data_IF_001367946205
#
_entry.id   IF_001367946205
#
_cell.length_a   1.000
_cell.length_b   1.000
_cell.length_c   1.000
_cell.angle_alpha   90.00
_cell.angle_beta   90.00
_cell.angle_gamma   90.00
#
_symmetry.space_group_name_H-M   'P 1'
#
loop_
_entity.id
_entity.type
_entity.pdbx_description
1 polymer ?
#
# COMPACT_ATOMS: atom_id res chain seq x y z
N UNK A 1 37.45 17.92 14.03
CA UNK A 1 36.79 18.17 12.84
C UNK A 1 36.45 17.98 11.38
N UNK A 2 37.77 16.94 10.68
CA UNK A 2 37.72 16.06 9.73
C UNK A 2 36.63 14.85 9.57
N UNK A 3 36.64 14.18 10.29
CA UNK A 3 35.31 13.02 10.81
C UNK A 3 34.14 14.15 10.99
N UNK A 4 33.73 15.06 11.59
CA UNK A 4 32.61 15.41 11.79
C UNK A 4 32.22 15.65 9.73
N UNK A 5 32.79 16.52 9.58
CA UNK A 5 32.97 16.89 8.03
C UNK A 5 32.77 16.11 7.24
N UNK A 6 33.50 14.55 7.12
CA UNK A 6 33.64 13.69 6.34
C UNK A 6 31.97 12.90 6.95
N UNK A 7 31.56 12.73 7.95
CA UNK A 7 29.91 12.17 8.19
C UNK A 7 28.82 13.33 7.56
N UNK A 8 29.08 14.65 7.80
CA UNK A 8 28.14 15.25 7.05
C UNK A 8 28.20 15.08 5.03
N UNK A 9 29.50 15.17 5.04
CA UNK A 9 29.34 14.70 3.51
C UNK A 9 28.46 13.40 3.15
N UNK A 10 28.59 12.17 3.85
CA UNK A 10 27.74 11.15 3.60
C UNK A 10 26.61 10.76 4.22
N UNK A 11 25.88 11.67 4.65
CA UNK A 11 24.71 11.80 4.69
C UNK A 11 23.91 12.58 3.69
N UNK A 12 24.84 13.96 3.73
CA UNK A 12 24.25 14.33 2.12
C UNK A 12 24.51 13.80 0.75
N UNK A 13 25.25 12.51 0.58
CA UNK A 13 25.32 11.84 -0.07
C UNK A 13 24.18 10.85 -0.22
N UNK A 14 23.93 10.29 1.16
CA UNK A 14 22.32 9.28 0.96
C UNK A 14 21.18 9.91 0.61
N UNK A 15 21.15 11.52 1.20
CA UNK A 15 19.94 12.11 1.18
C UNK A 15 20.05 12.94 -0.41
N UNK A 16 20.70 12.25 -1.31
CA UNK A 16 21.18 12.98 -2.87
C UNK A 16 20.95 12.03 -3.41
N UNK A 17 21.07 10.53 -3.26
CA UNK A 17 21.15 9.65 -3.78
C UNK A 17 19.39 9.26 -4.66
N UNK A 18 19.63 8.98 -5.97
CA UNK A 18 18.00 9.26 -6.48
C UNK A 18 17.10 7.71 -5.85
N UNK A 19 15.95 7.65 -5.32
CA UNK A 19 15.03 6.51 -5.01
C UNK A 19 16.05 5.51 -6.09
N UNK A 20 16.22 4.04 -5.42
CA UNK A 20 17.07 3.12 -6.10
C UNK A 20 15.26 2.28 -6.60
N UNK A 21 15.21 2.76 -7.93
CA UNK A 21 14.23 2.14 -8.52
C UNK A 21 14.69 0.89 -8.99
N UNK A 22 14.94 -0.10 -7.94
CA UNK A 22 14.85 -1.75 -8.32
C UNK A 22 13.88 -2.38 -8.81
N UNK A 23 12.69 -2.26 -9.20
CA UNK A 23 11.47 -2.34 -9.83
C UNK A 23 11.82 -2.34 -11.41
N UNK A 24 12.90 -1.27 -11.47
CA UNK A 24 12.98 -0.92 -13.50
C UNK A 24 13.92 -2.51 -13.92
N UNK A 25 15.07 -2.64 -13.12
CA UNK A 25 15.51 -4.09 -13.90
C UNK A 25 15.00 -5.17 -14.01
N UNK A 26 14.07 -5.39 -12.47
CA UNK A 26 13.14 -6.66 -12.69
C UNK A 26 12.14 -6.78 -13.50
N UNK A 27 11.70 -5.74 -14.69
CA UNK A 27 10.88 -5.68 -15.82
C UNK A 27 11.38 -6.61 -16.53
N UNK A 28 12.38 -6.29 -17.10
CA UNK A 28 12.79 -7.36 -18.68
C UNK A 28 13.26 -8.74 -18.04
N UNK A 29 13.29 -9.09 -17.18
CA UNK A 29 13.65 -10.61 -16.70
C UNK A 29 11.87 -10.99 -16.42
N UNK A 30 11.24 -10.33 -15.71
CA UNK A 30 9.91 -10.89 -15.23
C UNK A 30 9.32 -10.77 -16.22
N UNK A 31 9.28 -10.57 -17.57
CA UNK A 31 8.13 -10.12 -18.52
C UNK A 31 8.51 -11.71 -19.18
N UNK A 32 9.93 -11.97 -19.94
CA UNK A 32 10.54 -13.08 -20.31
C UNK A 32 9.89 -14.45 -19.37
N UNK A 33 10.09 -14.50 -18.12
CA UNK A 33 9.16 -15.08 -16.78
C UNK A 33 7.81 -15.77 -17.56
N UNK A 34 7.43 -14.14 -17.58
CA UNK A 34 5.91 -14.47 -17.84
C UNK A 34 5.49 -15.04 -19.14
N UNK A 35 6.06 -14.74 -19.94
CA UNK A 35 5.87 -15.21 -21.56
C UNK A 35 6.41 -16.64 -21.32
N UNK A 36 7.27 -17.10 -20.53
CA UNK A 36 7.87 -18.28 -20.58
C UNK A 36 7.09 -19.46 -19.61
N UNK A 37 5.91 -19.13 -19.01
CA UNK A 37 4.81 -19.34 -18.11
C UNK A 37 3.60 -19.37 -18.92
N UNK A 38 3.85 -19.06 -19.87
CA UNK A 38 1.97 -18.66 -20.67
C UNK A 38 1.25 -17.62 -20.36
N UNK A 39 2.15 -16.70 -19.32
CA UNK A 39 0.99 -15.76 -18.46
C UNK A 39 0.81 -14.49 -19.23
N UNK A 40 1.93 -14.54 -20.55
CA UNK A 40 1.71 -13.53 -21.63
C UNK A 40 1.64 -14.02 -22.98
N UNK A 41 0.47 -13.75 -23.69
CA UNK A 41 0.63 -14.32 -25.02
C UNK A 41 1.85 -14.06 -25.79
N UNK A 42 2.50 -14.99 -26.76
CA UNK A 42 3.73 -14.91 -27.60
C UNK A 42 3.60 -12.98 -28.54
N UNK A 43 2.26 -12.98 -28.85
CA UNK A 43 1.50 -11.84 -29.97
C UNK A 43 1.38 -10.65 -29.11
N UNK A 44 1.74 -10.72 -28.03
CA UNK A 44 1.27 -9.46 -27.42
C UNK A 44 1.72 -8.47 -26.91
N UNK A 45 1.90 -7.37 -27.57
CA UNK A 45 2.76 -5.57 -27.92
C UNK A 45 2.68 -5.01 -26.54
N UNK A 46 3.73 -5.20 -25.48
CA UNK A 46 3.71 -4.33 -24.89
C UNK A 46 3.70 -3.23 -24.94
N UNK A 47 2.56 -2.33 -24.91
CA UNK A 47 2.19 -0.80 -25.13
C UNK A 47 3.24 -0.42 -24.02
N UNK A 48 2.54 -0.41 -22.61
CA UNK A 48 3.98 0.06 -21.38
C UNK A 48 3.71 -0.63 -20.08
N UNK A 49 4.83 -0.62 -19.86
CA UNK A 49 5.32 -1.09 -18.83
C UNK A 49 4.56 -0.29 -17.08
N UNK A 50 4.27 -0.48 -16.45
CA UNK A 50 4.19 0.32 -15.37
C UNK A 50 4.19 -0.38 -14.19
N UNK A 51 5.41 0.35 -13.74
CA UNK A 51 5.39 0.07 -12.23
C UNK A 51 4.62 -0.62 -11.59
N UNK A 52 3.73 -0.96 -11.06
CA UNK A 52 2.97 -0.85 -9.96
C UNK A 52 3.36 -0.48 -8.40
N UNK A 53 2.41 -0.01 -7.85
CA UNK A 53 2.85 0.12 -6.39
C UNK A 53 2.86 -0.90 -6.04
N UNK A 54 4.18 -1.07 -5.08
CA UNK A 54 4.32 -1.84 -4.39
C UNK A 54 3.24 -1.75 -2.84
N UNK A 55 2.24 -1.93 -3.02
CA UNK A 55 1.41 -2.22 -2.02
C UNK A 55 1.51 -3.67 -0.80
N UNK A 56 2.98 -3.52 -0.62
CA UNK A 56 3.55 -4.25 0.76
C UNK A 56 3.66 -3.94 1.77
N UNK A 57 3.04 -2.45 2.32
CA UNK A 57 2.73 -1.42 3.15
C UNK A 57 2.09 -1.77 4.76
N UNK A 58 1.15 -2.40 3.85
CA UNK A 58 -0.26 -2.37 4.95
C UNK A 58 -1.03 -3.90 4.73
N UNK A 59 0.14 -4.67 5.04
CA UNK A 59 -0.42 -6.22 5.64
C UNK A 59 -1.54 -5.93 6.99
N UNK A 60 -1.43 -5.53 7.34
CA UNK A 60 -2.73 -5.28 8.86
C UNK A 60 -3.79 -4.26 8.15
N UNK A 61 -4.57 -4.23 7.90
CA UNK A 61 -6.04 -3.49 8.58
C UNK A 61 -6.26 -4.48 9.74
N UNK A 62 -6.53 -3.28 11.23
CA UNK A 62 -6.88 -4.25 12.07
C UNK A 62 -8.72 -4.47 11.54
N UNK A 63 -8.90 -5.96 11.48
CA UNK A 63 -10.11 -5.99 11.37
C UNK A 63 -10.83 -5.77 13.14
N UNK A 64 -10.58 -5.26 13.88
CA UNK A 64 -10.87 -4.98 15.10
C UNK A 64 -11.19 -3.36 15.23
N UNK A 65 -11.10 -2.75 14.08
CA UNK A 65 -11.60 -1.31 14.17
C UNK A 65 -13.13 -1.05 14.16
N UNK A 66 -13.44 -0.94 15.83
CA UNK A 66 -14.74 -0.68 16.11
C UNK A 66 -15.46 0.89 15.61
N UNK A 67 -16.46 0.52 14.85
CA UNK A 67 -16.98 1.75 14.03
C UNK A 67 -18.02 2.48 15.30
N UNK A 68 -17.67 3.22 15.39
CA UNK A 68 -18.42 4.11 16.84
C UNK A 68 -19.29 5.17 15.98
N UNK A 69 -20.61 4.47 15.88
CA UNK A 69 -21.98 5.51 14.89
C UNK A 69 -21.86 6.22 15.46
N UNK A 70 -22.28 6.92 16.69
CA UNK A 70 -22.62 7.91 17.56
C UNK A 70 -21.51 9.31 17.55
N UNK A 71 -20.05 8.77 16.36
CA UNK A 71 -19.34 10.63 16.24
C UNK A 71 -19.54 10.52 14.65
N UNK A 72 -20.24 9.12 13.90
CA UNK A 72 -20.43 9.78 12.66
C UNK A 72 -21.15 10.12 12.38
N UNK A 73 -23.17 9.77 13.17
CA UNK A 73 -24.05 10.23 12.94
C UNK A 73 -24.93 10.64 13.91
N UNK A 74 -24.30 11.63 14.99
CA UNK A 74 -24.87 11.50 16.16
C UNK A 74 -25.46 13.16 16.24
N UNK A 75 -25.08 13.53 14.79
CA UNK A 75 -25.56 14.88 14.25
C UNK A 75 -26.77 14.95 13.69
N UNK A 76 -27.00 13.98 12.88
CA UNK A 76 -28.39 13.24 11.90
C UNK A 76 -29.28 12.63 12.78
N UNK A 77 -29.08 11.75 13.41
CA UNK A 77 -29.92 10.18 14.24
C UNK A 77 -29.86 10.44 15.28
N UNK A 78 -31.39 10.16 15.97
CA UNK A 78 -31.33 10.01 17.47
C UNK A 78 -30.70 8.79 18.05
N UNK A 79 -30.27 8.87 19.05
CA UNK A 79 -29.34 7.95 19.92
C UNK A 79 -30.04 6.56 19.93
N UNK A 80 -31.30 6.50 20.22
CA UNK A 80 -31.87 5.02 19.86
C UNK A 80 -32.13 4.12 18.61
N UNK A 81 -31.93 5.15 17.22
CA UNK A 81 -31.24 4.46 15.74
C UNK A 81 -30.27 4.33 16.22
N UNK A 82 -29.38 5.41 16.93
CA UNK A 82 -27.72 5.08 16.60
C UNK A 82 -27.36 3.31 17.46
N UNK A 83 -28.26 3.30 18.24
CA UNK A 83 -27.76 2.11 19.14
C UNK A 83 -28.26 0.80 18.17
N UNK A 84 -29.58 1.04 18.04
CA UNK A 84 -29.99 -0.01 17.25
C UNK A 84 -29.04 -0.57 15.92
N UNK A 85 -28.55 0.20 14.99
CA UNK A 85 -27.63 0.48 14.39
C UNK A 85 -26.37 -0.02 14.77
N UNK A 86 -25.56 0.05 15.75
CA UNK A 86 -24.68 -0.26 16.29
C UNK A 86 -24.62 -1.60 16.62
N UNK A 87 -25.41 -2.33 17.20
CA UNK A 87 -25.70 -3.41 17.69
C UNK A 87 -26.21 -4.66 16.26
N UNK A 88 -26.78 -3.98 14.91
CA UNK A 88 -26.57 -4.62 14.22
C UNK A 88 -25.17 -4.58 13.18
N UNK A 89 -24.68 -3.58 13.21
CA UNK A 89 -22.87 -3.42 12.65
C UNK A 89 -22.05 -4.24 13.71
N UNK A 90 -21.97 -4.60 14.61
CA UNK A 90 -21.32 -5.08 15.99
C UNK A 90 -21.09 -6.77 15.78
N UNK A 91 -22.01 -6.83 14.92
CA UNK A 91 -22.23 -8.80 14.48
C UNK A 91 -21.99 -8.83 13.05
N UNK A 92 -21.53 -8.30 12.38
CA UNK A 92 -21.01 -8.18 10.57
C UNK A 92 -19.51 -8.41 11.02
N UNK A 93 -19.34 -9.27 10.31
CA UNK A 93 -17.90 -9.82 9.81
C UNK A 93 -17.66 -11.23 11.38
N UNK A 94 -18.81 -12.03 11.89
CA UNK A 94 -18.26 -13.13 13.15
C UNK A 94 -18.97 -14.11 12.73
N UNK A 95 -19.07 -14.04 10.76
CA UNK A 95 -18.85 -15.61 10.59
C UNK A 95 -17.91 -16.00 9.62
#
# INVERSE_FOLDING_TARGET
>A
MRSVVLCLVLVAAVAAAPPQREGAVYSKEAIKQAQSTFLIPKDAVIQKVQEGVELAAYESIPGNQKINLFEILGDQLPSEVINNLQSQIDHVGQQ
#
